data_IF_041735024352
#
_entry.id   IF_041735024352
#
_cell.length_a   1.000
_cell.length_b   1.000
_cell.length_c   1.000
_cell.angle_alpha   90.00
_cell.angle_beta   90.00
_cell.angle_gamma   90.00
#
_symmetry.space_group_name_H-M   'P 1'
#
loop_
_entity.id
_entity.type
_entity.pdbx_description
1 polymer ?
#
# COMPACT_ATOMS: atom_id res chain seq x y z
N UNK A 1 -37.65 22.57 -11.47
CA UNK A 1 -37.09 22.20 -10.93
C UNK A 1 -36.35 21.24 -11.02
N UNK A 2 -35.14 21.45 -11.11
CA UNK A 2 -34.19 20.28 -10.82
C UNK A 2 -33.80 20.29 -9.64
N UNK A 3 -33.87 19.55 -8.07
CA UNK A 3 -33.58 20.11 -7.59
C UNK A 3 -31.55 19.13 -7.47
N UNK A 4 -30.76 20.25 -7.62
CA UNK A 4 -29.50 19.96 -7.60
C UNK A 4 -29.20 19.09 -6.41
N UNK A 5 -28.66 18.04 -6.18
CA UNK A 5 -28.47 16.73 -5.15
C UNK A 5 -27.23 17.53 -4.63
N UNK A 6 -26.81 18.32 -3.77
CA UNK A 6 -25.33 18.71 -3.30
C UNK A 6 -24.67 17.13 -2.63
N UNK A 7 -23.86 16.48 -3.33
CA UNK A 7 -23.18 15.52 -2.55
C UNK A 7 -22.07 15.98 -1.05
N UNK A 8 -22.91 15.72 -0.23
CA UNK A 8 -21.84 16.16 0.78
C UNK A 8 -21.02 15.35 1.11
N UNK A 9 -19.57 14.94 1.07
CA UNK A 9 -18.55 13.63 1.64
C UNK A 9 -18.89 13.71 3.18
N UNK A 10 -19.61 12.73 3.18
CA UNK A 10 -19.51 12.37 4.84
C UNK A 10 -18.69 11.18 5.36
N UNK A 11 -17.46 11.81 5.84
CA UNK A 11 -16.03 10.37 5.89
C UNK A 11 -16.25 9.78 6.56
N UNK A 12 -17.36 9.52 7.66
CA UNK A 12 -17.90 8.26 8.33
C UNK A 12 -18.69 7.28 7.58
N UNK A 13 -19.23 7.82 6.77
CA UNK A 13 -20.34 6.60 6.09
C UNK A 13 -18.95 6.23 4.76
N UNK A 14 -18.49 7.03 4.37
CA UNK A 14 -17.26 6.59 3.51
C UNK A 14 -16.52 5.36 4.12
N UNK A 15 -16.07 5.82 5.35
CA UNK A 15 -14.84 5.02 5.91
C UNK A 15 -15.85 3.47 6.29
N UNK A 16 -17.03 3.52 6.44
CA UNK A 16 -17.69 2.49 7.23
C UNK A 16 -17.92 1.46 6.18
N UNK A 17 -18.31 2.24 4.71
CA UNK A 17 -18.52 1.39 3.38
C UNK A 17 -17.26 1.02 3.00
N UNK A 18 -15.78 1.66 3.95
CA UNK A 18 -14.58 0.95 2.75
C UNK A 18 -14.47 -0.13 3.63
N UNK A 19 -14.47 0.06 5.09
CA UNK A 19 -14.01 -1.30 5.74
C UNK A 19 -15.49 -2.70 5.58
N UNK A 20 -16.97 -2.20 5.37
CA UNK A 20 -17.87 -3.23 4.58
C UNK A 20 -16.93 -3.58 3.88
N UNK A 21 -16.98 -2.67 2.89
CA UNK A 21 -16.16 -3.15 1.38
C UNK A 21 -14.77 -4.30 1.45
N UNK A 22 -13.95 -4.34 2.30
CA UNK A 22 -12.52 -5.30 2.60
C UNK A 22 -13.08 -6.40 3.31
N UNK A 23 -14.54 -6.38 4.25
CA UNK A 23 -14.49 -7.54 4.57
C UNK A 23 -15.10 -8.67 3.49
N UNK A 24 -16.01 -7.82 2.82
CA UNK A 24 -16.82 -8.97 1.64
C UNK A 24 -16.07 -9.25 0.78
N UNK A 25 -14.81 -8.20 0.43
CA UNK A 25 -13.64 -8.71 -0.76
C UNK A 25 -12.93 -10.10 0.40
N UNK A 26 -12.17 -9.77 1.24
CA UNK A 26 -11.93 -11.43 1.99
C UNK A 26 -12.96 -12.43 2.20
N UNK A 27 -14.27 -12.51 2.05
CA UNK A 27 -15.17 -13.47 2.50
C UNK A 27 -15.27 -13.94 1.14
N UNK A 28 -15.24 -13.52 -0.04
CA UNK A 28 -15.62 -13.73 -1.55
C UNK A 28 -14.20 -14.43 -1.99
N UNK A 29 -12.47 -13.59 -1.70
CA UNK A 29 -11.87 -13.89 -2.37
C UNK A 29 -10.57 -14.09 -2.00
N UNK A 30 -10.79 -14.01 -0.33
CA UNK A 30 -9.64 -14.42 0.56
C UNK A 30 -9.80 -14.60 1.52
N UNK A 31 -11.13 -15.54 2.21
CA UNK A 31 -11.58 -16.51 3.03
C UNK A 31 -10.31 -16.89 4.08
N UNK A 32 -9.81 -16.40 5.05
CA UNK A 32 -8.80 -16.65 6.62
C UNK A 32 -8.06 -16.42 5.90
N UNK A 33 -7.41 -15.39 4.92
CA UNK A 33 -6.05 -15.14 4.45
C UNK A 33 -5.71 -13.71 5.19
N UNK A 34 -4.40 -13.11 5.20
CA UNK A 34 -4.12 -12.19 5.67
C UNK A 34 -3.66 -10.75 4.62
N UNK A 35 -4.49 -9.47 5.20
CA UNK A 35 -3.82 -8.60 4.47
C UNK A 35 -2.54 -8.15 4.61
N UNK A 36 -1.68 -7.88 3.25
CA UNK A 36 -0.38 -7.88 3.60
C UNK A 36 0.00 -6.24 3.23
N UNK A 37 0.74 -5.05 3.75
CA UNK A 37 0.37 -3.98 3.20
C UNK A 37 1.99 -3.38 3.46
N UNK A 38 2.38 -2.57 2.47
CA UNK A 38 3.47 -1.84 2.37
C UNK A 38 3.28 -0.77 3.26
N UNK A 39 4.12 -0.49 4.44
CA UNK A 39 4.11 0.39 5.25
C UNK A 39 5.23 1.79 5.14
N UNK A 40 5.11 2.65 4.70
CA UNK A 40 5.91 3.40 4.08
C UNK A 40 6.20 4.98 5.32
N UNK A 41 5.17 4.97 5.94
CA UNK A 41 5.06 5.76 6.98
C UNK A 41 4.13 7.36 6.29
N UNK A 42 3.52 7.25 5.02
CA UNK A 42 2.86 7.96 4.45
C UNK A 42 1.51 7.70 4.82
N UNK A 43 0.38 8.56 4.22
CA UNK A 43 -0.73 8.93 4.98
C UNK A 43 -1.80 7.62 4.16
N UNK A 44 -1.07 7.26 2.77
CA UNK A 44 -2.15 6.58 1.97
C UNK A 44 -2.11 5.52 2.84
N UNK A 45 -0.52 4.49 3.32
CA UNK A 45 -0.11 3.43 3.22
C UNK A 45 -1.08 3.57 4.99
N UNK A 46 -1.05 4.43 5.80
CA UNK A 46 -1.20 4.42 7.04
C UNK A 46 -2.85 4.22 6.94
N UNK A 47 -3.90 5.41 6.32
CA UNK A 47 -5.16 4.65 6.44
C UNK A 47 -5.67 3.34 5.86
N UNK A 48 -4.88 3.30 4.45
CA UNK A 48 -5.19 2.03 4.14
C UNK A 48 -5.09 0.56 5.62
N UNK A 49 -3.73 0.77 6.36
CA UNK A 49 -3.57 -0.15 7.16
C UNK A 49 -4.21 0.16 8.13
N UNK A 50 -5.34 1.08 8.70
CA UNK A 50 -6.27 1.10 9.76
C UNK A 50 -7.20 0.69 8.89
N UNK A 51 -8.32 0.84 8.02
CA UNK A 51 -9.09 -0.02 7.28
C UNK A 51 -9.26 -1.01 7.28
N UNK A 52 -8.08 -1.53 6.76
CA UNK A 52 -8.00 -3.14 7.16
C UNK A 52 -7.84 -3.80 8.33
N UNK A 53 -7.21 -3.31 9.36
CA UNK A 53 -7.27 -3.50 10.66
C UNK A 53 -8.98 -3.40 10.98
N UNK A 54 -9.05 -2.16 10.90
CA UNK A 54 -10.82 -2.62 11.42
C UNK A 54 -11.97 -3.23 10.79
N UNK A 55 -11.35 -3.62 9.41
CA UNK A 55 -12.03 -4.60 8.47
C UNK A 55 -12.37 -6.37 9.58
N UNK A 56 -10.75 -6.54 9.48
CA UNK A 56 -10.20 -7.82 9.50
C UNK A 56 -9.92 -8.34 11.16
N UNK A 57 -9.21 -7.29 12.23
CA UNK A 57 -9.11 -7.32 13.23
C UNK A 57 -7.17 -7.27 12.85
N UNK A 58 -6.22 -6.68 14.20
CA UNK A 58 -5.28 -6.53 14.27
C UNK A 58 -4.34 -7.71 13.40
N UNK A 59 -4.66 -9.03 13.94
CA UNK A 59 -4.06 -10.27 13.99
C UNK A 59 -3.98 -10.46 12.58
N UNK A 60 -4.96 -10.30 11.60
CA UNK A 60 -4.95 -10.67 10.15
C UNK A 60 -4.46 -9.43 9.11
N UNK A 61 -3.89 -8.72 10.08
CA UNK A 61 -2.99 -7.08 9.03
C UNK A 61 -1.80 -7.74 9.21
N UNK A 62 -0.72 -7.38 8.54
CA UNK A 62 0.81 -7.79 8.07
C UNK A 62 1.80 -6.51 7.68
N UNK A 63 2.29 -5.71 8.41
CA UNK A 63 3.00 -4.75 7.77
C UNK A 63 4.26 -5.05 7.34
N UNK A 64 4.74 -4.59 6.57
CA UNK A 64 5.76 -4.85 5.60
C UNK A 64 6.70 -3.07 5.26
N UNK A 65 7.71 -3.22 5.95
CA UNK A 65 8.49 -1.83 5.80
C UNK A 65 9.20 -2.11 5.09
N UNK A 66 9.95 -1.51 3.78
CA UNK A 66 10.52 -1.59 2.92
C UNK A 66 11.42 -0.23 2.58
N UNK A 67 12.61 -0.07 3.71
CA UNK A 67 13.79 1.32 3.81
C UNK A 67 14.59 0.73 2.36
N UNK A 68 14.80 2.07 1.19
CA UNK A 68 16.32 1.62 0.89
C UNK A 68 17.41 2.43 1.27
N UNK A 69 18.09 1.11 1.77
CA UNK A 69 19.25 2.17 2.42
C UNK A 69 18.90 2.51 4.24
N UNK A 70 19.27 3.65 4.44
CA UNK A 70 19.18 4.70 5.45
C UNK A 70 17.62 5.35 5.26
N UNK A 71 16.57 4.94 5.50
CA UNK A 71 15.32 6.37 5.52
C UNK A 71 15.49 6.82 7.32
N UNK A 72 15.25 8.00 6.60
CA UNK A 72 15.27 8.84 8.23
C UNK A 72 14.21 9.17 8.62
N UNK A 73 13.04 8.76 7.99
CA UNK A 73 11.59 9.11 8.87
C UNK A 73 10.97 7.40 8.90
N UNK A 74 11.89 6.76 9.15
CA UNK A 74 11.09 5.49 9.06
C UNK A 74 10.19 4.84 10.40
N UNK A 75 10.68 6.15 11.72
CA UNK A 75 9.86 6.19 12.85
C UNK A 75 8.80 6.47 12.36
N UNK A 76 7.91 7.01 11.69
CA UNK A 76 6.71 7.19 11.63
C UNK A 76 5.97 5.58 11.09
N UNK A 77 6.70 4.93 9.97
CA UNK A 77 6.22 3.77 9.69
C UNK A 77 6.00 2.76 11.10
N UNK A 78 7.45 2.85 12.04
CA UNK A 78 6.90 1.80 13.21
C UNK A 78 5.97 2.50 14.35
N UNK A 79 5.97 4.18 14.42
CA UNK A 79 4.82 4.14 15.30
C UNK A 79 3.44 4.22 14.78
N UNK A 80 3.16 3.76 13.67
CA UNK A 80 2.28 3.25 12.96
C UNK A 80 1.44 1.89 13.10
N UNK A 81 2.63 1.08 13.04
CA UNK A 81 2.51 -0.27 13.32
C UNK A 81 2.46 -0.49 14.86
N UNK A 82 3.24 -0.15 15.45
CA UNK A 82 2.82 -0.07 17.18
C UNK A 82 1.41 0.45 17.30
N UNK A 83 1.07 1.72 16.75
CA UNK A 83 0.08 2.27 17.29
C UNK A 83 -1.50 1.07 16.68
N UNK A 84 -0.99 0.71 15.84
CA UNK A 84 -2.16 -0.45 15.48
C UNK A 84 -2.19 -2.03 15.82
N UNK A 85 -0.86 -2.34 16.55
CA UNK A 85 -0.88 -3.28 16.94
C UNK A 85 -0.62 -4.45 16.18
N UNK A 86 -0.53 -4.26 15.00
CA UNK A 86 -0.08 -5.23 13.80
C UNK A 86 1.34 -6.07 14.21
N UNK A 87 1.33 -7.23 13.79
CA UNK A 87 3.02 -8.05 13.32
C UNK A 87 3.33 -7.03 11.85
N UNK A 88 4.82 -6.90 11.72
CA UNK A 88 5.17 -6.30 10.56
C UNK A 88 6.45 -6.82 11.07
N UNK A 89 7.17 -6.77 9.37
CA UNK A 89 8.40 -7.43 8.93
C UNK A 89 9.07 -6.29 8.53
N UNK A 90 10.60 -5.81 8.61
CA UNK A 90 11.20 -4.94 7.84
C UNK A 90 12.33 -5.36 6.84
N UNK A 91 12.09 -5.04 5.76
CA UNK A 91 12.88 -5.76 4.23
C UNK A 91 13.95 -4.70 3.92
N UNK A 92 14.96 -4.24 4.08
CA UNK A 92 15.75 -2.99 3.64
C UNK A 92 16.11 -3.82 2.04
N UNK A 93 15.66 -3.11 1.21
CA UNK A 93 15.83 -3.26 -0.26
C UNK A 93 17.00 -3.06 -1.24
N UNK A 94 17.91 -2.65 -0.20
CA UNK A 94 19.17 -1.91 -0.99
C UNK A 94 20.21 -2.67 -1.53
N UNK A 95 20.22 -4.11 -1.10
CA UNK A 95 21.51 -5.33 -1.82
C UNK A 95 20.42 -5.35 -2.90
N UNK A 96 19.17 -5.83 -2.65
CA UNK A 96 18.49 -6.27 -3.73
C UNK A 96 18.39 -5.45 -5.31
N UNK A 97 17.98 -4.07 -4.59
CA UNK A 97 18.58 -2.85 -5.64
C UNK A 97 20.07 -2.83 -6.29
N UNK A 98 20.84 -3.18 -5.41
CA UNK A 98 22.32 -2.64 -6.16
C UNK A 98 22.42 -3.80 -6.80
N UNK A 99 22.24 -5.36 -6.56
CA UNK A 99 22.49 -6.69 -7.27
C UNK A 99 21.84 -6.22 -8.57
N UNK A 100 20.95 -5.96 -8.83
CA UNK A 100 20.03 -5.54 -10.23
C UNK A 100 21.01 -4.46 -10.81
N UNK A 101 21.52 -3.57 -10.25
CA UNK A 101 22.25 -2.37 -11.07
C UNK A 101 23.60 -2.73 -11.57
N UNK A 102 24.20 -3.66 -10.50
CA UNK A 102 25.22 -4.28 -10.84
C UNK A 102 25.86 -5.12 -12.20
N UNK A 103 24.36 -6.06 -12.00
CA UNK A 103 24.44 -6.83 -13.13
C UNK A 103 24.22 -6.88 -14.80
N UNK A 104 24.12 -5.38 -14.35
CA UNK A 104 24.12 -4.67 -15.88
C UNK A 104 25.46 -4.78 -16.52
N UNK A 105 24.96 -5.45 -17.88
CA UNK A 105 26.23 -5.32 -18.73
C UNK A 105 27.56 -4.02 -18.81
N UNK A 106 28.69 -4.12 -19.10
CA UNK A 106 29.40 -3.31 -19.22
C UNK A 106 28.87 -2.42 -20.02
N UNK A 107 28.85 -1.00 -19.88
CA UNK A 107 28.61 0.28 -20.73
C UNK A 107 27.14 0.17 -21.18
N UNK A 108 26.07 -0.40 -20.39
CA UNK A 108 24.62 -0.33 -20.21
C UNK A 108 24.56 0.54 -19.08
N UNK A 109 23.54 2.11 -19.86
CA UNK A 109 23.24 2.70 -18.81
C UNK A 109 21.81 2.82 -18.46
N UNK A 110 21.89 2.71 -16.44
CA UNK A 110 20.09 3.06 -16.62
C UNK A 110 19.44 4.60 -16.89
N UNK A 111 18.39 4.86 -17.31
CA UNK A 111 18.26 6.01 -17.55
C UNK A 111 17.77 6.07 -15.93
N UNK A 112 17.45 7.33 -15.62
CA UNK A 112 16.73 8.66 -14.91
C UNK A 112 15.54 7.84 -14.55
N UNK A 113 14.49 7.71 -15.38
CA UNK A 113 13.33 6.73 -15.52
C UNK A 113 13.49 5.14 -14.54
N UNK A 114 14.45 4.37 -15.03
CA UNK A 114 14.57 3.22 -15.04
C UNK A 114 15.20 2.80 -13.25
N UNK A 115 16.02 4.02 -12.75
CA UNK A 115 16.36 4.11 -11.43
C UNK A 115 15.47 4.65 -10.43
N UNK A 116 14.62 5.59 -10.84
CA UNK A 116 13.39 5.94 -9.81
C UNK A 116 12.87 4.80 -10.13
N UNK A 117 11.67 3.92 -10.82
CA UNK A 117 10.74 3.18 -10.86
C UNK A 117 11.69 1.74 -10.06
N UNK A 118 12.83 1.38 -10.49
CA UNK A 118 13.45 0.30 -9.71
C UNK A 118 12.96 -0.25 -8.37
N UNK A 119 12.92 0.69 -7.31
CA UNK A 119 12.68 0.58 -5.92
C UNK A 119 11.26 -0.17 -5.93
N UNK A 120 10.38 0.74 -6.32
CA UNK A 120 8.61 0.20 -6.15
C UNK A 120 8.38 -1.00 -6.62
N UNK A 121 9.25 -1.41 -7.87
CA UNK A 121 9.03 -2.49 -8.31
C UNK A 121 9.48 -3.94 -7.09
N UNK A 122 11.04 -3.66 -6.96
CA UNK A 122 11.52 -4.65 -5.81
C UNK A 122 10.72 -4.24 -4.36
N UNK A 123 10.16 -3.21 -4.33
CA UNK A 123 9.06 -3.14 -2.86
C UNK A 123 7.89 -4.32 -3.14
N UNK A 124 7.05 -4.58 -4.73
CA UNK A 124 5.88 -5.13 -5.07
C UNK A 124 6.23 -6.41 -5.16
N UNK A 125 7.67 -7.01 -5.39
CA UNK A 125 7.91 -8.32 -5.64
C UNK A 125 8.29 -8.86 -4.16
N UNK A 126 8.39 -7.97 -3.27
CA UNK A 126 9.03 -8.49 -1.91
C UNK A 126 7.83 -8.42 -0.75
N UNK A 127 6.44 -7.44 -1.42
CA UNK A 127 4.89 -7.96 -0.63
C UNK A 127 4.24 -9.00 -0.92
N UNK A 128 4.70 -9.57 -2.48
CA UNK A 128 4.09 -10.98 -2.68
C UNK A 128 5.08 -12.21 -2.46
N UNK A 129 6.23 -11.82 -2.10
CA UNK A 129 6.82 -13.05 -1.85
C UNK A 129 6.60 -13.17 -0.18
N UNK A 130 6.19 -12.54 0.62
CA UNK A 130 5.46 -12.01 1.68
C UNK A 130 4.52 -12.63 2.23
N UNK A 131 3.32 -11.81 1.16
CA UNK A 131 2.28 -12.66 0.48
C UNK A 131 1.80 -13.85 1.10
N UNK A 132 2.51 -14.59 -0.09
CA UNK A 132 2.20 -16.00 -0.52
C UNK A 132 3.09 -16.57 0.91
N UNK A 133 3.95 -16.21 1.57
CA UNK A 133 4.06 -17.21 2.54
C UNK A 133 3.64 -16.80 3.95
N UNK A 134 2.65 -15.91 4.13
CA UNK A 134 2.14 -15.28 5.13
C UNK A 134 0.32 -15.76 4.22
N UNK A 135 -0.09 -16.69 3.39
CA UNK A 135 -1.17 -16.63 3.16
C UNK A 135 -2.43 -15.37 2.72
N UNK A 136 -1.68 -14.35 2.17
CA UNK A 136 -2.03 -13.53 2.13
C UNK A 136 -2.66 -12.85 1.06
N UNK A 137 -3.41 -11.00 0.98
CA UNK A 137 -3.48 -11.08 -0.05
C UNK A 137 -2.79 -8.92 -0.10
N UNK A 138 -1.96 -8.71 -1.01
CA UNK A 138 -1.19 -7.62 -1.12
C UNK A 138 -2.13 -6.36 -1.14
N UNK A 139 -2.13 -5.57 -0.22
CA UNK A 139 -2.92 -3.87 -0.19
C UNK A 139 -2.06 -3.40 -1.10
N UNK A 140 -3.30 -2.23 -2.25
CA UNK A 140 -3.06 -1.20 -3.03
C UNK A 140 -3.13 -0.42 -1.56
N UNK A 141 -2.26 0.50 -2.38
CA UNK A 141 -2.46 2.03 -1.63
C UNK A 141 -2.35 3.53 -2.21
N UNK A 142 -2.52 3.13 -3.55
CA UNK A 142 -3.16 4.23 -4.39
C UNK A 142 -4.56 4.74 -3.90
N UNK A 143 -5.17 5.91 -4.17
CA UNK A 143 -5.67 6.80 -4.31
C UNK A 143 -6.13 7.32 -5.78
N UNK A 144 -7.59 7.98 -5.93
CA UNK A 144 -8.08 8.09 -7.27
C UNK A 144 -6.86 9.39 -7.78
N UNK A 145 -6.95 10.31 -6.97
CA UNK A 145 -5.49 11.37 -7.63
C UNK A 145 -4.74 10.67 -8.54
N UNK A 146 -3.92 9.78 -7.44
CA UNK A 146 -2.67 9.20 -8.27
C UNK A 146 -3.39 8.43 -9.36
N UNK A 147 -3.99 7.34 -9.73
CA UNK A 147 -4.39 7.09 -10.66
C UNK A 147 -5.08 7.96 -11.97
N UNK A 148 -5.65 8.99 -11.83
CA UNK A 148 -5.97 10.07 -12.64
C UNK A 148 -4.71 10.84 -13.23
N UNK A 149 -3.86 11.23 -12.71
CA UNK A 149 -2.75 11.70 -13.22
C UNK A 149 -1.65 10.61 -13.75
N UNK A 150 -1.52 9.56 -13.62
CA UNK A 150 -0.76 8.27 -13.53
C UNK A 150 0.49 8.66 -12.90
N UNK A 151 0.21 8.69 -12.00
CA UNK A 151 1.37 9.10 -10.51
C UNK A 151 1.63 7.96 -9.65
N UNK A 152 2.25 6.66 -10.49
CA UNK A 152 2.48 5.47 -9.99
C UNK A 152 3.48 4.48 -10.83
N UNK A 153 4.13 3.97 -10.43
CA UNK A 153 5.15 2.80 -10.97
C UNK A 153 4.32 2.10 -11.33
N UNK A 154 3.83 1.47 -12.33
CA UNK A 154 3.59 0.96 -13.55
C UNK A 154 4.42 -1.20 -13.37
N UNK A 155 3.64 -1.77 -12.43
CA UNK A 155 4.03 -3.00 -12.01
C UNK A 155 4.78 -2.81 -10.59
N UNK A 156 4.57 -1.60 -10.00
CA UNK A 156 5.28 -1.41 -8.78
C UNK A 156 4.47 -0.92 -7.27
N UNK A 157 4.18 0.15 -7.12
CA UNK A 157 2.91 0.79 -6.45
C UNK A 157 2.09 0.55 -6.67
N UNK A 158 1.67 0.96 -8.17
CA UNK A 158 -0.13 0.44 -8.73
C UNK A 158 -0.11 -1.10 -8.65
N UNK A 159 0.63 -1.84 -8.12
CA UNK A 159 -0.32 -3.70 -8.17
C UNK A 159 -0.61 -3.46 -7.05
N UNK A 160 -2.08 -4.45 -6.42
CA UNK A 160 -2.08 -5.28 -5.49
C UNK A 160 -3.17 -5.87 -5.52
N UNK A 161 -3.80 -6.65 -4.94
CA UNK A 161 -4.86 -8.29 -4.90
C UNK A 161 -6.14 -7.01 -4.72
N UNK A 162 -5.89 -6.43 -4.31
CA UNK A 162 -7.15 -4.96 -4.13
C UNK A 162 -6.84 -3.83 -3.46
N UNK A 163 -7.67 -2.64 -3.71
CA UNK A 163 -7.47 -1.13 -3.53
C UNK A 163 -8.57 -0.30 -3.04
N UNK A 164 -8.36 -0.56 -1.19
CA UNK A 164 -9.92 -0.18 -0.94
C UNK A 164 -10.10 1.75 -1.06
N UNK A 165 -8.92 2.58 -1.75
CA UNK A 165 -8.72 3.62 -1.42
C UNK A 165 -9.01 4.28 -2.99
N UNK A 166 -9.06 2.86 -4.11
CA UNK A 166 -9.17 3.76 -5.36
C UNK A 166 -10.39 4.73 -6.17
N UNK A 167 -11.01 4.51 -5.21
CA UNK A 167 -11.96 5.78 -5.68
C UNK A 167 -12.49 6.95 -5.07
N UNK A 168 -11.34 6.99 -3.71
CA UNK A 168 -11.40 8.33 -3.29
C UNK A 168 -10.21 9.27 -3.49
N UNK A 169 -10.45 10.56 -3.83
CA UNK A 169 -9.52 11.01 -4.02
C UNK A 169 -8.30 11.57 -2.68
N UNK A 170 -7.28 12.32 -2.79
CA UNK A 170 -6.24 12.47 -1.75
C UNK A 170 -6.79 13.61 -0.54
N UNK A 171 -7.78 14.33 -0.68
CA UNK A 171 -9.05 15.34 0.10
C UNK A 171 -9.53 14.36 0.80
N UNK A 172 -10.06 13.67 0.37
CA UNK A 172 -11.42 12.18 0.78
C UNK A 172 -10.80 11.44 1.51
N UNK A 173 -9.40 10.75 1.36
CA UNK A 173 -8.57 10.07 2.47
C UNK A 173 -8.02 10.52 3.58
N UNK A 174 -7.88 12.11 3.54
CA UNK A 174 -7.47 12.65 4.46
C UNK A 174 -8.45 12.92 5.55
N UNK A 175 -9.87 13.22 5.10
CA UNK A 175 -10.87 13.16 5.97
C UNK A 175 -11.65 11.76 6.54
N UNK A 176 -10.99 10.67 6.25
CA UNK A 176 -11.38 9.60 6.49
C UNK A 176 -10.38 8.94 7.77
#
# INVERSE_FOLDING_TARGET
>A
NRSEVIWVFDAKVVKDERVNWVRDFFEKNGKGCNAVIGISGGKDSSIAAALCVEALGKDRVIGVLMPKGVQHDIDKAYLLVNHLGIKHYEVNIQEAYDSIVNAMPDGFELSTQSITNLPPRIRMTTLYAVSQSVNGRVVNTCNLSEDYVGYSTRYGDSVGDFSPMSNLTVTEVKQI
#
